data_IF_565730577598
#
_entry.id   IF_565730577598
#
_cell.length_a   1.000
_cell.length_b   1.000
_cell.length_c   1.000
_cell.angle_alpha   90.00
_cell.angle_beta   90.00
_cell.angle_gamma   90.00
#
_symmetry.space_group_name_H-M   'P 1'
#
loop_
_entity.id
_entity.type
_entity.pdbx_description
1 polymer ?
#
# COMPACT_ATOMS: atom_id res chain seq x y z
N UNK A 1 -53.76 65.62 -5.88
CA UNK A 1 -53.62 66.03 -7.20
C UNK A 1 -52.79 64.72 -7.73
N UNK A 2 -53.51 64.70 -9.53
CA UNK A 2 -53.61 63.22 -10.15
C UNK A 2 -52.51 64.24 -11.34
N UNK A 3 -51.68 64.11 -11.77
CA UNK A 3 -51.54 63.85 -12.92
C UNK A 3 -49.78 63.23 -13.32
N UNK A 4 -49.93 61.55 -13.75
CA UNK A 4 -50.07 61.87 -15.34
C UNK A 4 -48.94 62.20 -15.69
N UNK A 5 -48.11 61.33 -16.58
CA UNK A 5 -48.02 60.40 -16.92
C UNK A 5 -46.55 60.42 -17.80
N UNK A 6 -46.04 59.13 -18.31
CA UNK A 6 -45.83 58.93 -19.81
C UNK A 6 -44.10 58.69 -19.08
N UNK A 7 -43.64 58.18 -19.26
CA UNK A 7 -42.42 57.37 -19.85
C UNK A 7 -41.70 56.46 -19.01
N UNK A 8 -41.24 55.81 -19.79
CA UNK A 8 -39.65 54.43 -19.56
C UNK A 8 -40.21 52.67 -19.40
N UNK A 9 -39.48 52.16 -20.11
CA UNK A 9 -38.91 50.79 -20.17
C UNK A 9 -40.11 49.91 -20.26
N UNK A 10 -40.06 49.54 -21.81
CA UNK A 10 -39.46 48.20 -22.43
C UNK A 10 -38.22 47.42 -21.73
N UNK A 11 -38.22 47.17 -20.89
CA UNK A 11 -37.47 45.69 -20.53
C UNK A 11 -38.00 45.06 -19.76
N UNK A 12 -38.60 43.63 -20.91
CA UNK A 12 -39.04 42.38 -20.46
C UNK A 12 -37.85 42.00 -21.23
N UNK A 13 -36.70 41.50 -20.41
CA UNK A 13 -35.53 41.07 -20.90
C UNK A 13 -36.09 39.43 -20.62
N UNK A 14 -35.97 38.83 -21.87
CA UNK A 14 -36.33 37.36 -22.29
C UNK A 14 -35.06 36.95 -21.25
N UNK A 15 -34.65 36.64 -20.02
CA UNK A 15 -33.96 35.91 -19.22
C UNK A 15 -34.30 34.80 -18.34
N UNK A 16 -35.17 34.06 -19.18
CA UNK A 16 -35.34 32.42 -18.40
C UNK A 16 -34.87 31.25 -19.37
N UNK A 17 -34.32 30.49 -19.14
CA UNK A 17 -33.48 29.29 -19.72
C UNK A 17 -32.10 29.53 -19.74
N UNK A 18 -31.35 29.39 -18.74
CA UNK A 18 -30.00 28.42 -18.35
C UNK A 18 -29.94 28.00 -17.53
N UNK A 19 -30.29 27.01 -17.35
CA UNK A 19 -30.34 25.64 -16.23
C UNK A 19 -28.94 25.19 -16.34
N UNK A 20 -28.17 24.90 -14.97
CA UNK A 20 -26.85 24.62 -15.35
C UNK A 20 -27.08 22.99 -14.23
N UNK A 21 -27.46 22.54 -15.67
CA UNK A 21 -26.96 20.68 -15.56
C UNK A 21 -26.12 20.75 -14.54
N UNK A 22 -26.44 20.09 -13.21
CA UNK A 22 -25.82 19.66 -12.07
C UNK A 22 -24.88 18.20 -12.83
N UNK A 23 -23.61 17.86 -13.61
CA UNK A 23 -23.01 16.81 -13.48
C UNK A 23 -22.57 15.90 -12.08
N UNK A 24 -24.06 15.09 -11.99
CA UNK A 24 -23.78 14.60 -10.68
C UNK A 24 -22.31 13.36 -10.95
N UNK A 25 -21.24 13.65 -10.41
CA UNK A 25 -20.07 13.17 -10.64
C UNK A 25 -20.97 11.71 -9.50
N UNK A 26 -21.12 10.66 -10.19
CA UNK A 26 -21.24 9.41 -9.97
C UNK A 26 -19.87 9.36 -8.99
N UNK A 27 -19.58 9.05 -7.73
CA UNK A 27 -17.86 8.62 -7.38
C UNK A 27 -18.27 7.09 -7.41
N UNK A 28 -17.22 7.31 -8.77
CA UNK A 28 -16.29 6.08 -8.78
C UNK A 28 -16.02 4.95 -7.07
N UNK A 29 -16.47 3.96 -6.85
CA UNK A 29 -16.14 3.81 -5.64
C UNK A 29 -14.36 3.27 -5.73
N UNK A 30 -13.90 4.24 -4.79
CA UNK A 30 -12.53 3.73 -4.74
C UNK A 30 -12.60 2.38 -3.89
N UNK A 31 -12.29 1.92 -4.67
CA UNK A 31 -11.61 0.42 -3.91
C UNK A 31 -10.08 0.57 -3.83
N UNK A 32 -10.02 1.35 -2.46
CA UNK A 32 -8.96 0.88 -1.69
C UNK A 32 -8.47 -0.11 -1.50
N UNK A 33 -8.03 -0.92 -2.58
CA UNK A 33 -7.12 -2.49 -1.97
C UNK A 33 -6.10 -2.06 -1.43
N UNK A 34 -6.50 -1.94 -0.51
CA UNK A 34 -5.00 -1.84 1.20
C UNK A 34 -4.92 -3.21 0.49
N UNK A 35 -3.99 -3.52 -0.63
CA UNK A 35 -2.78 -4.32 -0.80
C UNK A 35 -2.43 -5.35 0.64
N UNK A 36 -3.16 -6.17 0.80
CA UNK A 36 -2.70 -6.88 2.24
C UNK A 36 -0.67 -7.19 2.08
N UNK A 37 -0.72 -7.26 2.86
CA UNK A 37 0.89 -7.16 2.58
C UNK A 37 0.73 -8.34 3.14
N UNK A 38 1.19 -9.64 2.27
CA UNK A 38 1.06 -10.49 2.92
C UNK A 38 2.71 -11.88 2.08
N UNK A 39 3.49 -11.00 1.62
CA UNK A 39 4.74 -11.21 1.27
C UNK A 39 6.10 -9.57 1.63
N UNK A 40 6.68 -10.02 2.73
CA UNK A 40 7.94 -9.29 2.95
C UNK A 40 9.18 -9.50 2.72
N UNK A 41 10.06 -9.00 1.79
CA UNK A 41 11.28 -9.72 1.42
C UNK A 41 12.35 -8.86 1.76
N UNK A 42 13.35 -8.78 2.67
CA UNK A 42 14.61 -7.77 2.71
C UNK A 42 15.95 -9.00 2.29
N UNK A 43 16.72 -8.16 1.79
CA UNK A 43 18.00 -8.27 1.16
C UNK A 43 19.42 -7.95 2.21
N UNK A 44 19.63 -8.27 3.06
CA UNK A 44 20.68 -8.14 4.18
C UNK A 44 22.11 -8.26 3.63
N UNK A 45 23.15 -7.04 3.30
CA UNK A 45 24.11 -7.09 2.87
C UNK A 45 25.10 -6.69 4.07
N UNK A 46 26.82 -7.29 3.93
CA UNK A 46 27.75 -6.81 4.84
C UNK A 46 28.91 -7.81 3.70
N UNK A 47 30.02 -6.42 3.46
CA UNK A 47 30.93 -7.33 2.38
C UNK A 47 30.59 -8.14 1.51
N UNK A 48 31.31 -9.24 1.47
CA UNK A 48 30.93 -10.58 0.42
C UNK A 48 29.67 -11.24 1.22
N UNK A 49 28.99 -11.00 2.55
CA UNK A 49 27.85 -12.10 2.85
C UNK A 49 26.82 -11.45 2.45
N UNK A 50 25.93 -12.29 2.02
CA UNK A 50 24.40 -12.03 1.84
C UNK A 50 23.62 -12.75 2.60
N UNK A 51 22.46 -12.29 3.36
CA UNK A 51 21.33 -12.95 4.11
C UNK A 51 19.83 -12.03 3.70
N UNK A 52 19.39 -13.13 3.45
CA UNK A 52 17.52 -12.83 2.99
C UNK A 52 17.09 -13.32 4.18
N UNK A 53 15.98 -12.48 4.30
CA UNK A 53 14.54 -12.36 5.36
C UNK A 53 13.40 -12.24 4.48
N UNK A 54 12.47 -13.52 4.93
CA UNK A 54 11.13 -13.29 4.16
C UNK A 54 10.17 -13.70 5.44
N UNK A 55 9.00 -13.06 5.56
CA UNK A 55 7.93 -13.06 5.86
C UNK A 55 6.59 -13.09 4.79
N UNK A 56 5.81 -14.24 4.93
CA UNK A 56 4.70 -14.82 3.98
C UNK A 56 3.62 -15.29 4.86
N UNK A 57 2.51 -15.16 4.39
CA UNK A 57 1.16 -16.06 4.17
C UNK A 57 1.24 -17.04 3.22
N UNK A 58 0.78 -18.55 4.33
CA UNK A 58 0.81 -19.27 3.83
C UNK A 58 -1.04 -19.72 3.41
N UNK A 59 -0.94 -20.72 2.56
CA UNK A 59 -2.77 -21.00 1.83
C UNK A 59 -3.43 -21.28 3.09
N UNK A 60 -2.49 -21.99 4.27
CA UNK A 60 -3.41 -22.59 5.60
C UNK A 60 -4.01 -21.77 6.28
N UNK A 61 -3.25 -20.16 6.34
CA UNK A 61 -4.41 -19.36 6.71
C UNK A 61 -2.67 -18.55 7.84
N UNK A 62 -1.85 -19.55 7.66
CA UNK A 62 -0.65 -19.16 9.18
C UNK A 62 0.19 -18.28 8.18
N UNK A 63 1.48 -17.82 9.20
CA UNK A 63 2.69 -17.21 8.41
C UNK A 63 3.82 -18.07 8.73
N UNK A 64 4.86 -17.60 7.86
CA UNK A 64 5.85 -18.24 8.21
C UNK A 64 7.12 -16.88 8.01
N UNK A 65 7.99 -17.12 8.97
CA UNK A 65 8.78 -16.32 8.85
C UNK A 65 10.43 -16.88 8.25
N UNK A 66 11.04 -16.48 7.72
CA UNK A 66 12.24 -17.19 6.61
C UNK A 66 13.80 -16.73 7.08
N UNK A 67 14.57 -17.23 7.78
CA UNK A 67 15.62 -16.48 7.21
C UNK A 67 16.77 -17.36 6.76
N UNK A 68 18.00 -16.80 5.58
CA UNK A 68 19.23 -17.23 5.33
C UNK A 68 20.47 -17.33 6.37
N UNK A 69 20.94 -18.08 6.76
CA UNK A 69 22.29 -18.48 7.46
C UNK A 69 23.28 -19.44 6.77
N UNK A 70 24.12 -19.13 6.20
CA UNK A 70 25.47 -19.97 5.29
C UNK A 70 25.19 -20.93 4.36
N UNK A 71 24.06 -20.37 3.69
CA UNK A 71 23.44 -21.07 2.46
C UNK A 71 22.34 -21.54 2.54
N UNK A 72 21.99 -21.74 3.98
CA UNK A 72 20.77 -22.60 4.23
C UNK A 72 18.96 -21.74 4.70
N UNK A 73 18.26 -21.73 4.15
CA UNK A 73 17.20 -21.14 4.62
C UNK A 73 16.47 -21.76 5.55
N UNK A 74 16.02 -20.81 6.61
CA UNK A 74 15.74 -21.99 7.88
C UNK A 74 13.97 -21.01 8.29
N UNK A 75 13.15 -22.15 8.70
CA UNK A 75 11.73 -21.08 9.11
C UNK A 75 12.30 -21.23 11.02
N UNK A 76 12.25 -19.76 11.06
CA UNK A 76 12.25 -19.04 12.62
C UNK A 76 10.99 -18.70 13.17
N UNK A 77 10.07 -18.72 12.30
CA UNK A 77 8.55 -18.66 12.88
C UNK A 77 7.48 -18.73 12.30
N UNK A 78 6.56 -19.48 12.97
CA UNK A 78 4.93 -19.78 12.45
C UNK A 78 4.12 -19.34 13.19
N UNK A 79 3.21 -18.56 12.69
CA UNK A 79 2.61 -18.26 13.89
C UNK A 79 0.55 -17.60 12.80
N UNK A 80 -0.45 -17.77 13.55
CA UNK A 80 -1.64 -17.45 13.04
C UNK A 80 -1.99 -15.85 12.02
N UNK A 81 -1.43 -15.23 12.88
CA UNK A 81 -1.63 -13.46 12.24
C UNK A 81 0.04 -12.84 11.75
N UNK A 82 -0.50 -12.17 10.54
CA UNK A 82 1.37 -12.17 9.85
C UNK A 82 1.36 -11.01 10.48
N UNK A 83 1.10 -10.54 11.19
CA UNK A 83 1.57 -9.51 12.30
C UNK A 83 2.71 -9.94 12.88
N UNK A 84 2.61 -11.20 13.50
CA UNK A 84 3.08 -11.96 14.43
C UNK A 84 4.86 -12.04 13.74
N UNK A 85 4.26 -12.99 12.58
CA UNK A 85 5.77 -12.65 11.70
C UNK A 85 6.57 -11.69 10.87
N UNK A 86 5.81 -10.90 10.85
CA UNK A 86 6.47 -9.32 10.44
C UNK A 86 7.18 -9.06 11.83
N UNK A 87 6.68 -8.89 12.89
CA UNK A 87 7.28 -8.62 14.15
C UNK A 87 8.92 -9.26 14.44
N UNK A 88 8.73 -10.40 14.02
CA UNK A 88 9.82 -11.39 14.33
C UNK A 88 10.68 -11.14 13.45
N UNK A 89 10.01 -10.77 11.59
CA UNK A 89 11.07 -10.22 10.89
C UNK A 89 11.62 -9.07 10.87
N UNK A 90 11.13 -8.29 11.52
CA UNK A 90 11.55 -6.84 12.29
C UNK A 90 12.96 -7.19 12.93
N UNK A 91 12.32 -7.78 14.02
CA UNK A 91 13.45 -8.20 14.98
C UNK A 91 14.71 -8.78 14.59
N UNK A 92 14.35 -9.59 13.49
CA UNK A 92 15.98 -10.27 12.91
C UNK A 92 16.35 -9.11 12.28
N UNK A 93 15.91 -8.07 11.27
CA UNK A 93 16.75 -7.08 10.42
C UNK A 93 17.05 -6.17 11.40
N UNK A 94 16.38 -5.94 12.38
CA UNK A 94 17.15 -4.92 13.36
C UNK A 94 18.58 -4.99 14.09
N UNK A 95 18.77 -6.57 14.35
CA UNK A 95 19.99 -7.78 14.87
C UNK A 95 21.01 -7.58 13.63
N UNK A 96 20.44 -7.77 12.48
CA UNK A 96 21.20 -8.06 11.60
C UNK A 96 22.15 -6.42 11.14
N UNK A 97 20.98 -5.58 11.35
CA UNK A 97 21.74 -3.90 11.09
C UNK A 97 22.29 -3.17 12.51
N UNK A 98 22.31 -3.96 13.50
CA UNK A 98 22.85 -3.83 14.67
C UNK A 98 24.72 -4.87 14.08
N UNK A 99 24.85 -5.41 13.81
CA UNK A 99 25.53 -6.17 13.23
C UNK A 99 26.41 -5.74 11.99
N UNK A 100 26.11 -4.78 11.62
CA UNK A 100 26.50 -4.39 10.39
C UNK A 100 26.32 -4.30 9.10
N UNK A 101 24.99 -5.33 8.61
CA UNK A 101 24.32 -5.64 7.51
C UNK A 101 23.49 -4.27 7.18
N UNK A 102 23.33 -4.05 5.83
CA UNK A 102 22.38 -2.79 5.13
C UNK A 102 21.68 -4.05 4.72
N UNK A 103 19.93 -3.90 5.14
CA UNK A 103 18.74 -4.38 4.66
C UNK A 103 18.35 -3.70 3.82
N UNK A 104 17.63 -3.82 2.77
CA UNK A 104 16.72 -3.15 1.47
C UNK A 104 16.01 -3.95 0.89
N UNK A 105 14.51 -3.56 1.25
CA UNK A 105 13.16 -4.41 0.39
C UNK A 105 13.74 -4.79 -0.55
N UNK A 106 13.44 -5.81 -1.01
CA UNK A 106 12.85 -6.36 -2.65
C UNK A 106 12.04 -7.24 -3.22
N UNK A 107 11.34 -6.39 -4.28
CA UNK A 107 10.22 -6.96 -4.75
C UNK A 107 10.70 -8.91 -5.75
N UNK A 108 11.44 -8.75 -5.59
CA UNK A 108 11.61 -10.49 -6.09
C UNK A 108 12.38 -11.26 -5.22
N UNK A 109 12.09 -12.44 -5.45
CA UNK A 109 12.08 -13.74 -4.68
C UNK A 109 12.76 -14.40 -5.46
N UNK A 110 14.40 -14.64 -5.87
CA UNK A 110 14.97 -16.06 -6.69
C UNK A 110 15.26 -16.85 -5.82
N UNK A 111 15.18 -17.53 -4.88
CA UNK A 111 15.31 -18.50 -4.51
C UNK A 111 15.71 -19.31 -5.79
N UNK A 112 16.85 -19.94 -5.83
CA UNK A 112 17.31 -20.66 -6.79
C UNK A 112 17.39 -22.07 -6.14
N UNK A 113 16.30 -22.79 -5.49
CA UNK A 113 16.04 -23.83 -5.12
C UNK A 113 16.67 -24.95 -5.81
N UNK A 114 17.86 -25.30 -5.28
CA UNK A 114 19.18 -26.31 -5.99
C UNK A 114 17.87 -27.46 -5.83
N UNK A 115 17.28 -28.21 -6.81
CA UNK A 115 17.02 -29.62 -7.64
C UNK A 115 18.05 -31.04 -6.72
#
# INVERSE_FOLDING_TARGET
MISNGLFLFVLAVSFMIYSPRSVAQEAAPQVDVAAEVSDIFYICKRDKLTRWLRAYKLDNGKCHTQYSKEGYLQIISSATYFTSCEGVLHSVQKNLEEGGFKCSPSAKYSVIELD
#
